data_IF_027720844869
#
_entry.id   IF_027720844869
#
_cell.length_a   1.000
_cell.length_b   1.000
_cell.length_c   1.000
_cell.angle_alpha   90.00
_cell.angle_beta   90.00
_cell.angle_gamma   90.00
#
_symmetry.space_group_name_H-M   'P 1'
#
loop_
_entity.id
_entity.type
_entity.pdbx_description
1 polymer ?
#
# COMPACT_ATOMS: atom_id res chain seq x y z
N UNK A 1 -12.94 5.02 -26.24
CA UNK A 1 -13.31 6.07 -25.91
C UNK A 1 -11.61 6.09 -24.81
N UNK A 2 -11.68 7.76 -24.61
CA UNK A 2 -10.41 8.07 -23.94
C UNK A 2 -11.14 7.84 -22.46
N UNK A 3 -10.10 7.56 -21.41
CA UNK A 3 -10.73 7.27 -20.38
C UNK A 3 -10.77 8.90 -19.39
N UNK A 4 -11.71 8.78 -19.53
CA UNK A 4 -12.36 10.24 -18.14
C UNK A 4 -11.91 10.64 -17.22
N UNK A 5 -11.04 11.13 -16.67
CA UNK A 5 -10.85 10.80 -14.81
C UNK A 5 -11.45 11.88 -14.23
N UNK A 6 -12.41 13.21 -14.75
CA UNK A 6 -12.86 13.99 -14.17
C UNK A 6 -13.89 13.74 -13.50
N UNK A 7 -14.50 12.43 -13.35
CA UNK A 7 -15.62 11.88 -12.77
C UNK A 7 -14.80 11.40 -11.26
N UNK A 8 -13.69 10.94 -11.52
CA UNK A 8 -12.85 10.20 -10.22
C UNK A 8 -11.90 11.26 -9.48
N UNK A 9 -11.56 12.57 -10.15
CA UNK A 9 -11.23 13.39 -9.49
C UNK A 9 -11.39 14.79 -8.84
N UNK A 10 -11.04 15.37 -7.55
CA UNK A 10 -11.59 16.76 -7.38
C UNK A 10 -10.37 17.66 -8.37
N UNK A 11 -11.33 18.03 -9.02
CA UNK A 11 -10.62 18.71 -10.48
C UNK A 11 -10.39 20.05 -9.99
N UNK A 12 -11.43 20.68 -8.74
CA UNK A 12 -10.58 21.82 -8.33
C UNK A 12 -9.17 22.02 -7.30
N UNK A 13 -8.81 20.83 -6.59
CA UNK A 13 -7.56 20.68 -6.51
C UNK A 13 -6.69 20.23 -6.94
N UNK A 14 -6.66 20.03 -8.54
CA UNK A 14 -5.21 20.11 -9.38
C UNK A 14 -5.15 21.57 -10.18
N UNK A 15 -3.64 21.54 -10.20
CA UNK A 15 -2.85 20.51 -9.96
C UNK A 15 -2.53 20.11 -8.55
N UNK A 16 -2.18 18.56 -8.96
CA UNK A 16 -1.27 17.72 -7.81
C UNK A 16 -0.06 18.68 -7.11
N UNK A 17 0.15 18.64 -5.63
CA UNK A 17 1.20 19.23 -5.49
C UNK A 17 2.38 18.28 -5.16
N UNK A 18 2.11 17.49 -5.85
CA UNK A 18 3.51 15.95 -5.67
C UNK A 18 4.98 16.71 -6.90
N UNK A 19 5.78 16.16 -6.05
CA UNK A 19 7.01 16.86 -6.85
C UNK A 19 7.21 16.42 -8.35
N UNK A 20 7.45 17.20 -9.15
CA UNK A 20 7.51 16.85 -10.51
C UNK A 20 8.41 15.68 -11.18
N UNK A 21 7.52 14.28 -11.62
CA UNK A 21 8.12 13.29 -11.92
C UNK A 21 8.21 11.77 -10.77
N UNK A 22 6.88 12.77 -9.67
CA UNK A 22 7.19 11.61 -8.22
C UNK A 22 6.02 10.54 -9.15
N UNK A 23 6.51 9.11 -8.51
CA UNK A 23 5.59 8.55 -8.83
C UNK A 23 3.86 8.19 -8.13
N UNK A 24 3.71 9.12 -6.85
CA UNK A 24 2.19 9.38 -6.38
C UNK A 24 1.18 9.13 -7.55
N UNK A 25 1.64 9.99 -8.45
CA UNK A 25 0.62 10.23 -9.41
C UNK A 25 0.28 9.50 -10.14
N UNK A 26 0.80 8.16 -10.58
CA UNK A 26 0.53 7.22 -11.47
C UNK A 26 0.31 6.39 -10.80
N UNK A 27 0.60 5.93 -9.06
CA UNK A 27 0.06 5.10 -8.07
C UNK A 27 -1.90 5.53 -8.06
N UNK A 28 -1.84 6.79 -8.09
CA UNK A 28 -3.59 7.28 -8.43
C UNK A 28 -4.38 6.88 -9.56
N UNK A 29 -3.79 7.27 -10.83
CA UNK A 29 -4.30 6.72 -12.14
C UNK A 29 -4.24 5.50 -12.17
N UNK A 30 -3.59 4.44 -11.98
CA UNK A 30 -3.50 2.69 -11.38
C UNK A 30 -4.78 1.98 -10.49
N UNK A 31 -4.97 3.24 -9.33
CA UNK A 31 -6.14 3.15 -8.40
C UNK A 31 -7.68 3.32 -8.86
N UNK A 32 -7.38 4.71 -9.66
CA UNK A 32 -9.05 4.91 -10.60
C UNK A 32 -9.34 4.37 -11.49
N UNK A 33 -8.26 3.58 -12.53
CA UNK A 33 -8.97 2.84 -13.16
C UNK A 33 -8.94 1.09 -12.74
N UNK A 34 -8.74 1.07 -11.96
CA UNK A 34 -8.54 -0.45 -11.42
C UNK A 34 -10.14 -0.51 -10.85
N UNK A 35 -10.40 0.95 -10.03
CA UNK A 35 -11.89 0.79 -9.62
C UNK A 35 -12.85 0.99 -10.59
N UNK A 36 -12.71 1.71 -11.49
CA UNK A 36 -13.62 1.65 -12.84
C UNK A 36 -13.56 0.49 -13.55
N UNK A 37 -12.71 -0.35 -13.31
CA UNK A 37 -12.99 -1.84 -14.03
C UNK A 37 -13.80 -2.55 -13.25
N UNK A 38 -13.52 -2.48 -12.21
CA UNK A 38 -14.44 -2.84 -11.25
C UNK A 38 -15.84 -2.72 -11.38
N UNK A 39 -16.61 -1.69 -11.57
CA UNK A 39 -17.60 -1.02 -11.85
C UNK A 39 -18.38 -0.22 -10.40
N UNK A 40 -17.38 -0.60 -9.59
CA UNK A 40 -18.09 0.25 -8.38
C UNK A 40 -17.98 1.80 -8.48
N UNK A 41 -19.56 2.16 -7.56
CA UNK A 41 -20.13 3.65 -7.31
C UNK A 41 -18.94 4.01 -6.24
N UNK A 42 -18.32 5.40 -6.99
CA UNK A 42 -17.47 6.48 -6.26
C UNK A 42 -18.35 6.71 -4.89
N UNK A 43 -19.57 6.42 -4.52
CA UNK A 43 -20.11 6.28 -2.85
C UNK A 43 -19.85 5.53 -2.27
N UNK A 44 -19.29 4.62 -2.77
CA UNK A 44 -19.20 3.06 -2.18
C UNK A 44 -17.95 2.87 -1.65
N UNK A 45 -17.21 3.65 -2.48
CA UNK A 45 -15.51 3.61 -2.00
C UNK A 45 -15.16 4.69 -0.94
N UNK A 46 -14.39 4.13 0.04
CA UNK A 46 -13.73 5.00 1.02
C UNK A 46 -12.28 4.63 1.06
N UNK A 47 -11.67 5.85 0.39
CA UNK A 47 -10.48 5.93 0.26
C UNK A 47 -9.51 7.09 2.03
N UNK A 48 -9.25 5.92 2.66
CA UNK A 48 -8.18 6.53 3.93
C UNK A 48 -7.06 6.90 3.45
N UNK A 49 -6.63 7.45 3.70
CA UNK A 49 -4.88 7.62 3.86
C UNK A 49 -4.21 8.41 5.60
N UNK A 50 -3.11 8.01 5.55
CA UNK A 50 -2.24 8.59 6.26
C UNK A 50 -1.25 10.07 6.31
N UNK A 51 -0.20 10.21 6.87
CA UNK A 51 0.15 11.47 6.86
C UNK A 51 1.17 11.73 5.86
N UNK A 52 2.17 12.38 5.24
CA UNK A 52 3.16 12.07 3.89
C UNK A 52 2.53 12.71 2.23
N UNK A 53 3.40 12.30 1.57
CA UNK A 53 3.54 12.73 0.18
C UNK A 53 2.02 11.53 -0.05
N UNK A 54 2.16 10.52 -0.03
CA UNK A 54 0.87 9.78 -0.44
C UNK A 54 -0.23 9.74 0.26
N UNK A 55 -0.42 10.82 1.23
CA UNK A 55 -1.42 10.95 2.07
C UNK A 55 -2.11 11.86 1.71
N UNK A 56 -1.35 13.03 1.07
CA UNK A 56 -2.32 13.96 -0.30
C UNK A 56 -2.67 13.18 -1.14
N UNK A 57 -3.01 12.26 -1.19
CA UNK A 57 -4.39 11.04 -2.08
C UNK A 57 -5.85 11.50 -1.84
N UNK A 58 -6.20 11.36 -0.97
CA UNK A 58 -7.37 11.42 -0.22
C UNK A 58 -8.36 13.34 -0.87
N UNK A 59 -7.34 14.02 -1.14
CA UNK A 59 -7.75 14.99 -1.53
C UNK A 59 -8.02 15.32 -2.76
N UNK A 60 -7.49 14.24 -3.70
CA UNK A 60 -7.83 14.69 -4.83
C UNK A 60 -8.20 13.67 -5.99
N UNK A 61 -8.79 12.59 -4.60
CA UNK A 61 -9.86 11.40 -5.02
C UNK A 61 -11.49 11.83 -5.15
N UNK A 62 -12.21 11.74 -5.90
CA UNK A 62 -13.96 12.34 -5.50
C UNK A 62 -14.48 10.99 -5.48
N UNK A 63 -14.30 10.70 -4.00
CA UNK A 63 -15.13 9.51 -3.17
C UNK A 63 -14.84 9.96 -1.72
N UNK A 64 -15.66 9.30 -1.11
CA UNK A 64 -15.82 9.45 0.31
C UNK A 64 -14.29 9.46 0.68
N UNK A 65 -13.92 10.52 1.69
CA UNK A 65 -12.25 10.11 2.08
C UNK A 65 -11.99 10.98 3.25
N UNK A 66 -10.63 10.32 4.18
CA UNK A 66 -10.49 10.31 5.51
C UNK A 66 -8.97 10.58 5.20
N UNK A 67 -8.43 11.84 5.74
CA UNK A 67 -7.45 11.71 5.70
C UNK A 67 -6.89 11.97 7.53
N UNK A 68 -5.95 11.03 8.08
CA UNK A 68 -5.82 10.68 9.70
C UNK A 68 -4.81 10.97 10.14
N UNK A 69 -4.57 10.96 10.93
CA UNK A 69 -3.40 11.08 11.71
C UNK A 69 -2.57 9.64 11.41
N UNK A 70 -1.20 10.74 11.44
CA UNK A 70 -0.03 10.08 11.18
C UNK A 70 0.44 8.45 11.71
N UNK A 71 0.01 7.55 10.97
CA UNK A 71 0.34 6.00 10.89
C UNK A 71 -0.91 5.42 11.76
N UNK A 72 -2.07 6.40 11.16
CA UNK A 72 -3.51 5.33 12.17
C UNK A 72 -4.59 5.27 11.34
N UNK A 73 -3.56 5.20 9.51
CA UNK A 73 -5.20 4.94 8.77
C UNK A 73 -5.63 3.73 8.57
N UNK A 74 -4.90 2.67 9.24
CA UNK A 74 -5.30 1.08 8.77
C UNK A 74 -6.91 1.10 10.34
N UNK A 75 -6.29 1.75 11.80
CA UNK A 75 -7.52 1.80 12.51
C UNK A 75 -8.42 2.37 12.09
N UNK A 76 -8.65 3.60 11.16
CA UNK A 76 -9.53 4.10 10.79
C UNK A 76 -10.46 3.31 10.00
N UNK A 77 -9.45 2.83 8.68
CA UNK A 77 -10.29 2.07 7.90
C UNK A 77 -11.09 0.63 8.80
N UNK A 78 -9.98 0.19 9.82
CA UNK A 78 -10.84 -1.18 10.19
C UNK A 78 -12.18 -0.32 10.90
N UNK A 79 -12.29 0.80 11.50
CA UNK A 79 -13.92 1.35 12.16
C UNK A 79 -14.74 1.48 10.92
N UNK A 80 -14.42 2.32 10.06
CA UNK A 80 -15.24 2.07 8.53
C UNK A 80 -15.43 0.88 8.14
N UNK A 81 -14.67 0.14 8.13
CA UNK A 81 -15.40 -1.72 7.70
C UNK A 81 -16.01 -2.20 8.69
N UNK A 82 -15.80 -1.86 9.69
CA UNK A 82 -16.92 -2.63 10.60
C UNK A 82 -18.21 -1.74 11.15
N UNK A 83 -18.05 -0.58 10.58
CA UNK A 83 -19.40 0.17 11.09
C UNK A 83 -20.13 -0.20 9.43
N UNK A 84 -19.57 0.06 8.50
CA UNK A 84 -19.87 -1.00 7.28
C UNK A 84 -19.27 -1.82 6.51
N UNK A 85 -19.66 -2.68 6.54
CA UNK A 85 -18.91 -3.94 5.56
C UNK A 85 -19.06 -3.96 4.50
N UNK A 86 -20.38 -3.18 3.78
CA UNK A 86 -20.44 -3.18 2.33
C UNK A 86 -19.71 -2.38 1.61
N UNK A 87 -18.70 -1.33 2.09
CA UNK A 87 -17.88 -0.12 2.11
C UNK A 87 -16.92 -0.69 1.07
N UNK A 88 -16.10 -0.50 0.08
CA UNK A 88 -14.86 -0.71 -0.33
C UNK A 88 -14.20 0.19 0.02
N UNK A 89 -13.38 -0.61 1.13
CA UNK A 89 -12.29 0.52 1.94
C UNK A 89 -10.87 -0.03 1.37
N UNK A 90 -10.28 1.35 0.86
CA UNK A 90 -8.87 1.47 0.24
C UNK A 90 -7.80 2.54 1.17
N UNK A 91 -6.69 1.91 1.83
CA UNK A 91 -5.79 2.39 2.65
C UNK A 91 -4.73 2.94 1.75
N UNK A 92 -4.32 4.59 1.72
CA UNK A 92 -3.42 4.39 1.11
C UNK A 92 -2.27 5.50 2.19
N UNK A 93 -0.78 5.22 2.19
CA UNK A 93 -0.08 5.05 3.04
C UNK A 93 1.52 5.20 2.57
N UNK A 94 2.45 6.03 3.36
CA UNK A 94 3.90 5.90 2.66
C UNK A 94 4.59 5.04 3.97
N UNK A 95 5.46 4.58 3.80
CA UNK A 95 6.53 3.32 4.54
C UNK A 95 6.93 3.78 5.83
N UNK A 96 7.18 5.21 6.00
CA UNK A 96 7.20 5.54 7.33
C UNK A 96 5.92 5.71 8.31
N UNK A 97 5.01 5.88 7.66
CA UNK A 97 3.21 5.87 8.04
C UNK A 97 3.00 4.27 8.42
N UNK A 98 3.29 3.81 7.51
CA UNK A 98 2.89 1.97 7.43
C UNK A 98 3.94 1.43 8.91
N UNK A 99 5.09 1.70 7.90
CA UNK A 99 6.16 0.35 8.91
C UNK A 99 6.55 1.03 9.95
N UNK A 100 6.82 2.30 10.41
CA UNK A 100 7.51 2.88 11.46
C UNK A 100 5.89 3.31 12.66
N UNK A 101 5.16 4.03 12.78
CA UNK A 101 4.75 4.73 13.19
C UNK A 101 2.90 3.83 13.19
N UNK A 102 3.03 3.62 12.05
CA UNK A 102 1.79 2.49 12.13
C UNK A 102 1.87 0.81 11.87
N UNK A 103 3.02 0.85 12.38
CA UNK A 103 3.60 -0.56 12.09
C UNK A 103 2.83 -1.78 12.80
N UNK A 104 2.36 -1.33 14.55
CA UNK A 104 1.22 -2.37 15.21
C UNK A 104 -0.18 -2.19 14.65
N UNK A 105 -0.72 -0.91 13.88
CA UNK A 105 -1.99 -1.13 13.17
C UNK A 105 -1.68 -1.85 11.76
N UNK A 106 -0.84 -1.89 11.35
CA UNK A 106 0.02 -2.78 9.94
C UNK A 106 -0.82 -4.39 10.28
N UNK A 107 0.28 -4.63 11.09
CA UNK A 107 0.20 -6.06 11.67
C UNK A 107 -1.14 -6.69 12.31
N UNK A 108 -1.82 -5.93 12.93
CA UNK A 108 -3.29 -6.34 13.80
C UNK A 108 -4.09 -6.22 12.99
N UNK A 109 -4.12 -5.49 11.57
CA UNK A 109 -4.93 -5.42 10.41
C UNK A 109 -4.63 -6.82 9.83
N UNK A 110 -3.12 -7.01 9.19
CA UNK A 110 -3.40 -8.48 8.68
C UNK A 110 -3.40 -9.89 9.41
N UNK A 111 -3.34 -9.26 10.97
CA UNK A 111 -3.97 -10.90 11.73
C UNK A 111 -4.83 -10.85 11.82
N UNK A 112 -6.15 -9.87 11.44
CA UNK A 112 -7.26 -9.90 11.56
C UNK A 112 -7.74 -10.43 9.86
N UNK A 113 -7.43 -10.23 9.21
CA UNK A 113 -8.04 -10.80 7.56
C UNK A 113 -8.87 -9.67 7.13
N UNK A 114 -9.02 -8.81 7.89
CA UNK A 114 -10.40 -7.44 7.68
C UNK A 114 -10.30 -7.12 5.89
N UNK A 115 -10.98 -6.94 5.35
CA UNK A 115 -11.46 -6.77 4.14
C UNK A 115 -10.94 -5.25 3.85
N UNK A 116 -9.89 -4.86 3.70
CA UNK A 116 -9.36 -3.73 3.40
C UNK A 116 -8.27 -3.52 2.28
N UNK A 117 -8.40 -2.81 1.16
CA UNK A 117 -6.99 -2.84 0.63
C UNK A 117 -6.00 -1.71 0.81
N UNK A 118 -5.21 -2.33 1.19
CA UNK A 118 -3.73 -1.67 1.68
C UNK A 118 -2.67 -1.41 0.70
N UNK A 119 -2.52 -0.02 0.56
CA UNK A 119 -1.40 0.29 -0.96
C UNK A 119 -0.53 1.20 0.01
N UNK A 120 0.94 0.83 -0.34
CA UNK A 120 1.78 1.41 0.56
C UNK A 120 2.31 1.99 -0.65
N UNK A 121 2.65 3.16 -0.71
CA UNK A 121 4.02 4.00 -1.75
C UNK A 121 5.19 4.11 -0.59
N UNK A 122 6.08 3.04 -1.44
CA UNK A 122 7.34 2.88 -0.77
C UNK A 122 7.87 3.48 -1.35
N UNK A 123 8.45 4.73 -1.11
CA UNK A 123 9.57 5.71 -1.80
C UNK A 123 11.07 5.99 -1.42
N UNK A 124 11.27 4.94 0.35
CA UNK A 124 12.23 4.81 0.87
C UNK A 124 12.80 5.98 2.31
N UNK A 125 11.72 6.77 2.35
CA UNK A 125 12.45 8.08 2.83
C UNK A 125 10.89 8.99 3.52
N UNK A 126 10.63 9.51 4.82
CA UNK A 126 10.18 10.65 5.04
C UNK A 126 10.28 11.45 4.15
N UNK A 127 9.95 12.06 2.98
CA UNK A 127 9.76 12.58 1.56
C UNK A 127 9.16 13.89 2.11
N UNK A 128 7.93 14.37 2.84
CA UNK A 128 6.96 15.39 3.08
C UNK A 128 8.10 16.05 4.25
N UNK A 129 9.02 15.69 5.21
CA UNK A 129 9.39 16.39 6.39
C UNK A 129 10.89 16.61 5.92
N UNK A 130 11.27 16.19 4.48
CA UNK A 130 12.57 16.88 3.97
C UNK A 130 13.57 15.60 4.61
N UNK A 131 13.48 14.24 4.09
CA UNK A 131 14.40 12.84 4.17
C UNK A 131 14.81 12.40 5.60
N UNK A 132 14.46 12.11 6.16
CA UNK A 132 14.54 11.31 7.54
C UNK A 132 14.05 10.42 6.81
N UNK A 133 15.36 9.14 7.64
CA UNK A 133 15.46 7.93 7.76
C UNK A 133 14.08 6.84 7.87
N UNK A 134 13.65 6.69 6.73
CA UNK A 134 12.23 5.70 7.31
C UNK A 134 13.02 3.90 7.43
N UNK A 135 11.39 3.23 8.06
CA UNK A 135 12.13 1.50 7.83
C UNK A 135 12.53 0.99 6.91
N UNK A 136 12.08 1.33 5.41
CA UNK A 136 12.42 0.83 4.31
C UNK A 136 13.72 1.76 3.25
N UNK A 137 14.26 2.86 4.10
CA UNK A 137 15.65 3.20 3.58
C UNK A 137 16.75 2.10 3.54
N UNK A 138 17.63 2.19 2.08
CA UNK A 138 18.36 0.88 2.28
C UNK A 138 19.90 1.25 2.92
N UNK A 139 20.39 0.25 3.68
CA UNK A 139 21.64 0.61 4.41
C UNK A 139 22.43 0.99 3.56
N UNK A 140 23.40 2.11 4.22
CA UNK A 140 24.69 3.03 3.51
C UNK A 140 23.83 4.14 2.80
N UNK A 141 22.65 4.37 2.63
CA UNK A 141 22.48 5.40 2.47
C UNK A 141 21.83 6.90 3.12
N UNK A 142 22.42 8.11 2.73
CA UNK A 142 22.69 8.93 3.61
C UNK A 142 20.93 9.98 3.43
N UNK A 143 20.82 10.04 5.14
CA UNK A 143 19.64 11.14 5.34
C UNK A 143 19.80 12.21 5.80
N UNK A 144 18.89 13.00 6.62
CA UNK A 144 18.92 13.84 7.32
C UNK A 144 19.67 13.52 9.14
N UNK A 145 19.14 12.54 8.72
CA UNK A 145 18.71 11.52 10.48
C UNK A 145 19.86 10.71 10.40
N UNK A 146 20.48 10.50 8.93
CA UNK A 146 21.89 9.68 9.04
C UNK A 146 22.69 9.78 8.18
N UNK A 147 23.37 10.95 8.71
CA UNK A 147 24.36 11.70 7.65
C UNK A 147 25.75 11.22 7.14
N UNK A 148 25.95 9.76 8.02
CA UNK A 148 27.23 8.71 7.64
C UNK A 148 26.50 7.75 7.26
N UNK A 149 25.42 7.34 6.75
CA UNK A 149 24.67 6.47 6.13
C UNK A 149 23.65 5.64 7.07
N UNK A 150 22.89 5.42 6.88
CA UNK A 150 21.84 4.27 7.33
C UNK A 150 22.49 3.07 7.57
N UNK A 151 22.63 2.96 8.94
CA UNK A 151 22.97 1.62 9.42
C UNK A 151 22.07 0.73 9.76
N UNK A 152 20.32 0.90 9.93
CA UNK A 152 19.57 -0.40 9.99
C UNK A 152 19.84 -0.57 8.81
N UNK A 153 19.23 -2.30 9.20
CA UNK A 153 18.58 -3.27 7.76
C UNK A 153 17.16 -2.69 7.66
N UNK A 154 16.92 -2.75 6.32
CA UNK A 154 15.37 -2.01 6.06
C UNK A 154 14.59 -3.12 6.27
N UNK A 155 13.29 -3.33 6.83
CA UNK A 155 11.96 -3.95 6.16
C UNK A 155 11.59 -4.51 5.12
N UNK A 156 11.85 -5.83 4.85
CA UNK A 156 10.64 -6.42 4.03
C UNK A 156 9.34 -6.11 4.26
N UNK A 157 8.36 -5.01 3.14
CA UNK A 157 7.40 -5.16 3.98
C UNK A 157 6.51 -6.00 3.45
N UNK A 158 6.46 -6.73 2.28
CA UNK A 158 5.79 -7.86 1.57
C UNK A 158 5.74 -9.10 2.85
N UNK A 159 7.38 -9.54 2.87
CA UNK A 159 7.68 -10.65 4.21
C UNK A 159 6.71 -10.09 5.81
N UNK A 160 6.41 -8.81 5.77
CA UNK A 160 6.54 -8.73 7.47
C UNK A 160 5.00 -8.67 7.64
N UNK A 161 4.29 -8.26 6.29
CA UNK A 161 2.47 -8.52 6.46
C UNK A 161 2.00 -9.78 6.15
N UNK A 162 2.70 -10.55 5.39
CA UNK A 162 2.10 -11.75 5.12
C UNK A 162 2.73 -12.73 6.23
N UNK A 163 3.89 -12.64 7.47
CA UNK A 163 4.09 -13.23 8.39
C UNK A 163 3.04 -12.87 9.41
N UNK A 164 2.89 -11.45 9.48
CA UNK A 164 1.57 -11.39 10.30
C UNK A 164 0.13 -11.64 9.46
N UNK A 165 -0.01 -12.57 8.73
CA UNK A 165 -1.06 -12.60 8.33
C UNK A 165 -2.00 -12.75 6.79
N UNK A 166 -1.48 -11.71 6.46
CA UNK A 166 -2.98 -10.67 5.02
C UNK A 166 -2.29 -11.76 3.94
N UNK A 167 -3.96 -11.97 3.78
CA UNK A 167 -4.04 -13.18 2.77
C UNK A 167 -4.13 -12.54 1.45
N UNK A 168 -3.77 -11.11 0.81
CA UNK A 168 -2.60 -11.34 -0.47
C UNK A 168 -1.76 -10.26 0.10
N UNK A 169 -0.94 -10.73 -0.69
CA UNK A 169 0.40 -9.60 -0.56
C UNK A 169 1.31 -9.54 -1.92
N UNK A 170 1.52 -8.71 -2.58
CA UNK A 170 2.15 -8.15 -4.20
C UNK A 170 3.27 -7.05 -3.73
N UNK A 171 4.23 -6.90 -4.43
CA UNK A 171 5.02 -6.08 -4.71
C UNK A 171 4.99 -5.73 -6.46
N UNK A 172 5.01 -4.44 -6.73
CA UNK A 172 5.03 -3.75 -7.52
C UNK A 172 5.98 -2.29 -7.78
N UNK A 173 5.92 -1.80 -8.69
CA UNK A 173 6.73 -0.29 -8.98
C UNK A 173 5.68 0.47 -10.06
N UNK A 174 5.87 1.63 -10.17
CA UNK A 174 5.66 2.86 -10.86
C UNK A 174 6.28 2.85 -12.22
N UNK A 175 7.19 2.48 -12.52
CA UNK A 175 7.31 2.32 -13.87
C UNK A 175 6.58 1.32 -14.84
N UNK A 176 5.92 0.02 -14.49
CA UNK A 176 5.39 -0.95 -15.19
C UNK A 176 3.86 -0.52 -14.74
N UNK A 177 3.59 0.41 -15.42
CA UNK A 177 2.09 0.89 -15.26
C UNK A 177 0.39 0.36 -15.28
N UNK A 178 0.80 -0.34 -16.33
CA UNK A 178 0.15 -1.81 -16.82
C UNK A 178 -0.22 -3.00 -15.59
N UNK A 179 0.72 -2.82 -14.92
CA UNK A 179 1.43 -4.39 -13.97
C UNK A 179 1.20 -3.89 -12.66
N UNK A 180 1.10 -2.40 -12.58
CA UNK A 180 0.37 -2.06 -11.13
C UNK A 180 -1.54 -1.61 -11.49
N UNK A 181 -1.70 -0.53 -12.26
CA UNK A 181 -3.16 -1.33 -12.44
C UNK A 181 -3.65 -2.43 -12.13
N UNK A 182 -2.96 -3.63 -13.09
CA UNK A 182 -3.22 -4.76 -13.23
C UNK A 182 -2.95 -5.65 -11.29
N UNK A 183 -2.45 -5.15 -10.73
CA UNK A 183 -2.36 -5.53 -9.18
C UNK A 183 -3.04 -5.04 -8.40
N UNK A 184 -3.38 -3.67 -8.78
CA UNK A 184 -4.08 -3.29 -7.80
C UNK A 184 -5.87 -3.67 -7.77
N UNK A 185 -5.65 -3.64 -9.18
CA UNK A 185 -7.08 -4.64 -9.49
C UNK A 185 -7.55 -5.74 -8.87
N UNK A 186 -6.34 -6.81 -9.04
CA UNK A 186 -6.41 -7.39 -8.28
C UNK A 186 -6.50 -7.75 -6.83
N UNK A 187 -5.76 -6.82 -6.53
CA UNK A 187 -5.85 -6.43 -4.61
C UNK A 187 -6.97 -6.57 -3.92
N UNK A 188 -8.28 -5.31 -5.02
CA UNK A 188 -9.10 -4.69 -5.08
C UNK A 188 -10.46 -5.75 -4.48
N UNK A 189 -10.20 -6.69 -6.14
CA UNK A 189 -11.20 -7.87 -5.85
C UNK A 189 -11.11 -8.78 -4.71
N UNK A 190 -9.31 -8.80 -4.00
CA UNK A 190 -9.44 -9.94 -3.26
C UNK A 190 -10.41 -9.49 -1.95
N UNK A 191 -10.95 -10.89 -1.53
CA UNK A 191 -12.07 -10.58 0.18
C UNK A 191 -10.38 -11.00 1.07
N UNK A 192 -10.49 -10.19 1.89
CA UNK A 192 -9.61 -9.91 3.26
C UNK A 192 -8.64 -9.11 3.12
N UNK A 193 -7.61 -8.76 3.78
CA UNK A 193 -6.51 -7.73 3.63
C UNK A 193 -5.39 -8.19 2.52
N UNK A 194 -5.47 -7.27 2.00
CA UNK A 194 -4.97 -6.99 0.86
C UNK A 194 -3.71 -5.99 0.88
N UNK A 195 -2.21 -6.45 0.93
CA UNK A 195 -1.25 -5.34 1.20
C UNK A 195 -0.62 -5.47 -0.28
N UNK A 196 -0.22 -4.24 -0.60
CA UNK A 196 0.46 -3.83 -2.33
C UNK A 196 1.51 -3.11 -1.89
N UNK A 197 2.97 -3.27 -1.98
CA UNK A 197 4.17 -2.47 -1.92
C UNK A 197 4.14 -1.82 -3.16
N UNK A 198 4.09 -0.80 -3.33
CA UNK A 198 4.65 0.02 -4.60
C UNK A 198 5.47 0.79 -4.34
N UNK A 199 6.67 0.37 -4.92
CA UNK A 199 7.60 1.30 -5.21
C UNK A 199 7.88 2.37 -5.67
N UNK A 200 8.47 3.32 -5.45
CA UNK A 200 7.89 4.90 -6.02
C UNK A 200 9.26 5.43 -5.47
N UNK A 201 9.24 6.63 -6.88
CA UNK A 201 10.43 7.66 -6.44
C UNK A 201 10.36 8.82 -5.69
N UNK A 202 11.72 9.09 -4.82
CA UNK A 202 11.57 9.99 -4.15
C UNK A 202 12.99 10.59 -4.77
N UNK A 203 12.78 11.61 -5.51
CA UNK A 203 14.30 11.75 -6.25
C UNK A 203 14.99 13.17 -5.61
N UNK A 204 14.01 13.98 -5.46
CA UNK A 204 14.00 15.20 -4.82
C UNK A 204 14.80 14.92 -3.29
N UNK A 205 14.16 14.03 -2.55
CA UNK A 205 14.59 14.37 -1.04
C UNK A 205 16.09 13.43 -0.77
N UNK A 206 15.28 11.76 -1.30
CA UNK A 206 16.34 10.72 -1.37
C UNK A 206 17.19 10.70 -2.74
N UNK A 207 16.91 10.85 -3.60
CA UNK A 207 18.01 10.62 -4.78
C UNK A 207 18.97 12.04 -4.57
N UNK A 208 18.83 13.23 -4.08
CA UNK A 208 19.68 14.23 -4.39
C UNK A 208 20.88 13.71 -3.46
N UNK A 209 20.40 13.41 -2.16
CA UNK A 209 21.29 12.66 -1.27
C UNK A 209 22.15 11.83 -1.56
N UNK A 210 21.52 10.73 -2.68
CA UNK A 210 22.34 9.74 -2.77
C UNK A 210 22.53 9.74 -4.39
N UNK A 211 23.16 11.05 -4.89
CA UNK A 211 23.65 10.99 -6.44
C UNK A 211 22.20 10.51 -7.67
N UNK A 212 21.48 10.56 -7.21
CA UNK A 212 19.99 9.89 -8.05
C UNK A 212 19.27 11.16 -7.92
N UNK A 213 19.38 12.43 -8.22
CA UNK A 213 19.05 13.67 -7.99
C UNK A 213 17.59 13.94 -9.24
N UNK A 214 17.61 13.19 -10.03
CA UNK A 214 16.46 13.07 -11.43
C UNK A 214 15.84 12.01 -11.35
N UNK A 215 14.42 11.97 -11.73
CA UNK A 215 13.53 11.15 -11.40
C UNK A 215 13.98 9.86 -12.15
N UNK A 216 14.11 10.00 -13.66
CA UNK A 216 14.85 8.95 -14.03
C UNK A 216 16.10 8.12 -13.63
N UNK A 217 17.13 8.85 -13.23
CA UNK A 217 18.03 8.01 -12.42
C UNK A 217 17.63 7.05 -11.40
N UNK A 218 16.52 7.84 -10.48
CA UNK A 218 15.75 6.80 -9.55
C UNK A 218 15.20 5.92 -9.75
N UNK A 219 14.03 5.85 -11.06
CA UNK A 219 13.35 4.95 -11.32
C UNK A 219 14.10 3.63 -12.10
N UNK A 220 15.36 3.84 -12.66
CA UNK A 220 16.26 3.31 -13.50
C UNK A 220 16.72 2.54 -12.08
N UNK A 221 17.41 3.13 -10.67
CA UNK A 221 17.57 2.19 -9.63
C UNK A 221 16.84 1.43 -9.19
N UNK A 222 15.46 1.58 -9.14
CA UNK A 222 14.22 0.76 -8.64
C UNK A 222 14.06 -0.47 -9.76
N UNK A 223 14.31 0.08 -11.26
CA UNK A 223 14.12 -0.95 -12.10
C UNK A 223 15.03 -1.81 -11.73
N UNK A 224 16.67 -1.75 -11.87
CA UNK A 224 17.30 -2.82 -11.85
C UNK A 224 17.32 -3.66 -10.58
N UNK A 225 16.58 -3.61 -9.59
CA UNK A 225 16.20 -3.85 -8.28
C UNK A 225 14.88 -5.20 -8.50
N UNK A 226 14.30 -4.29 -9.56
CA UNK A 226 13.19 -5.46 -9.46
C UNK A 226 13.03 -6.11 -10.19
N UNK A 227 12.76 -7.65 -9.35
CA UNK A 227 12.66 -8.44 -10.51
C UNK A 227 11.45 -10.03 -10.22
N UNK A 228 11.18 -10.17 -11.87
CA UNK A 228 9.61 -11.20 -11.32
C UNK A 228 9.75 -12.22 -10.19
N UNK A 229 8.60 -12.54 -9.91
CA UNK A 229 9.08 -13.71 -8.48
C UNK A 229 9.64 -14.77 -9.31
N UNK A 230 8.86 -15.13 -10.56
CA UNK A 230 8.89 -16.38 -10.96
C UNK A 230 10.52 -16.16 -11.46
N UNK A 231 11.11 -15.49 -11.58
CA UNK A 231 12.90 -15.16 -12.22
C UNK A 231 13.85 -15.28 -10.83
N UNK A 232 13.13 -14.30 -10.18
CA UNK A 232 14.22 -14.27 -8.41
C UNK A 232 13.59 -15.56 -7.43
N UNK A 233 12.94 -16.33 -7.85
CA UNK A 233 13.18 -17.84 -6.99
C UNK A 233 14.51 -18.61 -7.91
N UNK A 234 14.69 -18.31 -8.95
CA UNK A 234 15.81 -18.83 -9.97
C UNK A 234 17.48 -18.43 -9.33
N UNK A 235 16.81 -16.91 -8.99
CA UNK A 235 18.52 -16.70 -8.82
C UNK A 235 19.20 -17.22 -7.51
N UNK A 236 20.26 -17.05 -7.33
CA UNK A 236 21.38 -17.51 -6.28
C UNK A 236 21.54 -16.70 -5.07
N UNK A 237 21.67 -17.03 -3.76
CA UNK A 237 21.69 -15.92 -2.81
C UNK A 237 22.40 -14.48 -3.36
N UNK A 238 23.45 -15.03 -3.52
CA UNK A 238 24.58 -13.94 -4.16
C UNK A 238 23.76 -12.53 -5.06
N UNK A 239 23.12 -13.36 -6.01
CA UNK A 239 22.17 -12.70 -7.05
C UNK A 239 21.34 -11.90 -6.38
N UNK A 240 20.48 -12.25 -4.99
CA UNK A 240 19.25 -11.98 -4.37
C UNK A 240 19.58 -10.63 -3.47
N UNK A 241 21.14 -10.17 -3.35
CA UNK A 241 21.17 -9.85 -2.23
C UNK A 241 20.91 -7.96 -2.31
N UNK A 242 20.37 -7.77 -3.23
CA UNK A 242 19.83 -6.50 -3.92
C UNK A 242 18.42 -6.30 -4.55
N UNK A 243 18.16 -7.68 -4.67
CA UNK A 243 16.94 -7.46 -5.50
C UNK A 243 15.47 -7.87 -4.75
N UNK A 244 14.44 -7.15 -5.15
CA UNK A 244 13.33 -7.86 -4.74
C UNK A 244 12.04 -8.44 -6.03
N UNK A 245 11.62 -9.58 -5.50
CA UNK A 245 10.23 -9.83 -5.71
C UNK A 245 8.82 -9.24 -6.45
N UNK A 246 8.79 -8.92 -7.43
CA UNK A 246 7.77 -8.25 -8.01
C UNK A 246 6.53 -9.08 -8.30
N UNK A 247 5.27 -9.00 -8.30
CA UNK A 247 4.19 -9.51 -8.76
C UNK A 247 3.24 -9.97 -7.50
N UNK A 248 2.41 -10.95 -7.22
CA UNK A 248 1.54 -11.13 -6.65
C UNK A 248 3.03 -12.03 -5.36
N UNK A 249 3.11 -12.16 -4.19
CA UNK A 249 3.90 -12.43 -3.40
C UNK A 249 3.19 -13.96 -2.54
N UNK A 250 2.08 -13.86 -2.11
CA UNK A 250 1.50 -13.93 -1.42
C UNK A 250 -0.08 -14.49 -1.54
N UNK A 251 -1.30 -15.11 -1.66
CA UNK A 251 -2.87 -15.41 -1.78
C UNK A 251 -3.38 -16.44 -1.12
N UNK A 252 -4.04 -16.30 0.02
CA UNK A 252 -5.13 -17.17 0.14
C UNK A 252 -5.98 -16.67 0.12
N UNK A 253 -6.74 -17.21 -0.56
CA UNK A 253 -9.01 -17.11 -0.81
C UNK A 253 -9.34 -18.15 0.20
N UNK A 254 -8.46 -18.95 1.04
CA UNK A 254 -9.24 -19.93 2.12
C UNK A 254 -9.83 -19.19 3.60
N UNK A 255 -8.76 -17.78 3.47
CA UNK A 255 -8.74 -17.62 5.39
C UNK A 255 -10.17 -16.56 5.18
N UNK A 256 -10.71 -16.78 6.01
CA UNK A 256 -12.10 -16.12 6.24
C UNK A 256 -11.62 -14.97 7.00
N UNK A 257 -13.08 -13.79 6.00
CA UNK A 257 -12.74 -12.34 6.61
C UNK A 257 -13.39 -11.97 7.52
N UNK A 258 -12.77 -11.28 8.04
CA UNK A 258 -13.15 -10.72 10.08
C UNK A 258 -14.10 -10.15 9.95
N UNK A 259 -15.32 -9.45 9.02
CA UNK A 259 -16.48 -8.78 9.26
C UNK A 259 -17.31 -10.14 9.21
N UNK A 260 -17.28 -10.80 8.42
CA UNK A 260 -17.93 -11.94 8.01
C UNK A 260 -17.95 -13.30 9.51
N UNK A 261 -16.58 -13.29 9.93
CA UNK A 261 -16.60 -14.08 11.25
C UNK A 261 -17.30 -13.38 12.04
N UNK A 262 -17.12 -11.91 12.53
CA UNK A 262 -17.88 -11.12 13.44
C UNK A 262 -19.20 -11.38 13.20
N UNK A 263 -19.81 -11.11 12.00
CA UNK A 263 -21.63 -11.35 11.87
C UNK A 263 -22.09 -12.69 12.24
N UNK A 264 -21.30 -13.83 11.90
CA UNK A 264 -21.47 -15.21 12.36
C UNK A 264 -21.89 -15.45 13.92
N UNK A 265 -20.68 -14.80 14.60
CA UNK A 265 -20.62 -14.12 16.06
C UNK A 265 -21.95 -13.81 16.76
N UNK A 266 -22.24 -12.74 15.77
CA UNK A 266 -23.25 -11.85 16.67
C UNK A 266 -24.44 -12.63 16.12
N UNK A 267 -24.85 -13.59 14.65
CA UNK A 267 -26.02 -14.42 14.90
C UNK A 267 -25.74 -15.49 15.82
N UNK A 268 -24.97 -16.43 15.87
CA UNK A 268 -24.93 -17.40 17.22
C UNK A 268 -25.12 -16.97 18.60
N UNK A 269 -24.81 -15.54 19.01
CA UNK A 269 -25.23 -14.89 20.07
C UNK A 269 -26.51 -14.50 20.04
N UNK A 270 -27.55 -14.16 19.18
CA UNK A 270 -29.24 -13.90 19.08
C UNK A 270 -29.42 -15.42 19.03
N UNK A 271 -29.04 -16.33 18.82
CA UNK A 271 -29.80 -17.65 18.89
C UNK A 271 -29.52 -18.51 19.82
N UNK A 272 -28.21 -17.82 20.81
CA UNK A 272 -28.10 -18.72 22.33
C UNK A 272 -27.32 -19.95 21.86
N UNK A 273 -26.31 -19.55 20.63
CA UNK A 273 -25.64 -21.22 20.49
C UNK A 273 -24.56 -20.59 20.47
N UNK A 274 -23.27 -21.92 20.36
CA UNK A 274 -21.92 -21.61 20.30
C UNK A 274 -21.08 -21.38 19.14
N UNK A 275 -20.34 -20.50 19.42
CA UNK A 275 -19.46 -20.42 17.88
C UNK A 275 -18.77 -21.78 17.45
N UNK A 276 -19.02 -22.61 15.80
CA UNK A 276 -18.08 -23.28 15.75
C UNK A 276 -16.71 -22.73 14.76
N UNK A 277 -16.08 -22.11 15.52
CA UNK A 277 -14.46 -21.32 15.07
C UNK A 277 -14.44 -22.57 13.97
N UNK A 278 -14.33 -23.81 14.30
CA UNK A 278 -13.76 -24.94 13.24
C UNK A 278 -14.14 -24.42 11.74
N UNK A 279 -15.67 -24.15 11.57
CA UNK A 279 -15.99 -24.23 10.40
C UNK A 279 -15.86 -22.87 9.49
N UNK A 280 -15.43 -21.68 10.42
CA UNK A 280 -14.93 -20.68 10.22
C UNK A 280 -13.64 -20.52 9.00
N UNK A 281 -13.41 -21.66 8.67
CA UNK A 281 -11.82 -21.64 8.13
C UNK A 281 -11.71 -20.81 6.28
#
# INVERSE_FOLDING_TARGET
>A
MAFNYDEYLRVDKLPTQWCWGCGDGVVLKAIIRAIQKLGWNMDDVCLVSGIGCSGRMSSYVNCNTVHTTHGRAIAYATGIKLANPKKHVIVVSGDGDTLAIGGNHTIHGCRRNIDLTHILINNFIYGLTNSQTSPTTPQGFYTVTAQAGNIDPNFDACELTKAAGASFVARTNVIEANKLENIIFKALSHKGYSFVDVFSNCHINLGRKNKMGEAVSMLDWIKNRCVEKSKFEQLDYEQRADKFPTGILHQDESKTEYCEAYEEVRRALKEKRMVDLGALK
#
